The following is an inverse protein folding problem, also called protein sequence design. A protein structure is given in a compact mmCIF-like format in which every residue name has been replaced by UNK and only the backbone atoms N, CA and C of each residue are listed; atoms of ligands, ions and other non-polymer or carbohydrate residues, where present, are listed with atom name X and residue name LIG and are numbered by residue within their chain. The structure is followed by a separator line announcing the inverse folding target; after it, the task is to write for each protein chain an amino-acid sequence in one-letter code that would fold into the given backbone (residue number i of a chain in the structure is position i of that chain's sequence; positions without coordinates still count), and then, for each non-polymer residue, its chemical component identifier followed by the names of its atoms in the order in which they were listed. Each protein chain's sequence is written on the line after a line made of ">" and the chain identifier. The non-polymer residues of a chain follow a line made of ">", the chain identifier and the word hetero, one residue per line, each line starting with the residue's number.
data_IF_285503759347
#
_entry.id   IF_285503759347
#
_cell.length_a   1.000
_cell.length_b   1.000
_cell.length_c   1.000
_cell.angle_alpha   90.00
_cell.angle_beta   90.00
_cell.angle_gamma   90.00
#
_symmetry.space_group_name_H-M   'P 1'
#
loop_
_entity.id
_entity.type
_entity.pdbx_description
1 polymer ?
#
# COMPACT_ATOMS: atom_id res chain seq x y z
N UNK A 1 25.09 7.24 -4.11
CA UNK A 1 25.42 8.63 -4.22
C UNK A 1 25.50 9.40 -5.32
N UNK A 2 24.56 10.24 -5.66
CA UNK A 2 25.02 11.01 -7.17
C UNK A 2 26.35 11.99 -7.26
N UNK A 3 27.42 11.42 -8.34
CA UNK A 3 28.15 12.12 -8.81
C UNK A 3 28.03 13.43 -8.61
N UNK A 4 27.37 13.87 -9.12
CA UNK A 4 26.34 15.11 -9.47
C UNK A 4 26.08 16.10 -8.28
N UNK A 5 26.61 15.61 -7.36
CA UNK A 5 26.14 16.44 -6.04
C UNK A 5 24.64 17.17 -5.95
N UNK A 6 23.66 16.54 -6.50
CA UNK A 6 22.51 16.98 -6.60
C UNK A 6 21.51 16.66 -5.49
N UNK A 7 22.25 15.57 -4.06
CA UNK A 7 21.54 15.45 -2.88
C UNK A 7 22.62 15.58 -1.91
N UNK A 8 22.88 16.57 -1.09
CA UNK A 8 23.69 16.73 -0.04
C UNK A 8 23.05 16.66 1.18
N UNK A 9 23.29 15.64 1.92
CA UNK A 9 22.63 15.28 3.49
C UNK A 9 23.25 16.60 4.26
N UNK A 10 22.76 17.89 4.77
CA UNK A 10 22.90 19.06 5.52
C UNK A 10 22.18 18.49 7.28
N UNK A 11 23.03 18.77 8.36
CA UNK A 11 22.59 18.21 9.26
C UNK A 11 21.48 19.73 9.55
N UNK A 12 20.68 19.05 10.51
CA UNK A 12 19.07 19.85 11.00
C UNK A 12 19.48 20.85 12.10
N UNK A 13 19.76 22.37 11.85
CA UNK A 13 19.78 23.09 12.96
C UNK A 13 18.80 23.07 13.89
N UNK A 14 18.62 23.56 15.11
CA UNK A 14 17.72 23.90 16.47
C UNK A 14 16.34 24.79 15.43
N UNK A 15 16.60 25.54 15.04
CA UNK A 15 15.83 26.52 14.22
C UNK A 15 15.10 25.42 13.10
N UNK A 16 15.71 25.44 12.28
CA UNK A 16 14.95 23.96 11.20
C UNK A 16 14.05 23.06 11.99
N UNK A 17 14.60 22.51 12.88
CA UNK A 17 14.00 21.58 13.79
C UNK A 17 12.57 22.47 14.41
N UNK A 18 12.77 23.49 14.49
CA UNK A 18 11.31 24.00 15.19
C UNK A 18 10.69 24.94 14.33
N UNK A 19 11.26 25.42 13.14
CA UNK A 19 9.95 25.09 12.02
C UNK A 19 9.37 24.47 11.75
N UNK A 20 10.17 22.73 11.16
CA UNK A 20 9.66 21.94 11.00
C UNK A 20 8.29 21.59 12.04
N UNK A 21 8.77 21.68 13.52
CA UNK A 21 7.72 20.93 14.47
C UNK A 21 6.46 22.28 14.32
N UNK A 22 6.75 23.26 14.04
CA UNK A 22 5.70 24.26 13.82
C UNK A 22 4.58 23.53 12.87
N UNK A 23 5.53 23.75 12.07
CA UNK A 23 4.40 23.37 10.39
C UNK A 23 3.45 21.95 10.84
N UNK A 24 4.25 21.27 11.82
CA UNK A 24 3.11 19.89 11.48
C UNK A 24 2.67 20.50 12.89
N UNK A 25 2.79 20.98 14.03
CA UNK A 25 1.93 21.51 14.38
C UNK A 25 0.60 22.03 14.27
N UNK A 26 0.96 23.31 13.16
CA UNK A 26 -0.26 23.82 12.25
C UNK A 26 -0.93 22.48 11.68
N UNK A 27 -0.36 21.94 10.59
CA UNK A 27 -0.95 20.83 10.14
C UNK A 27 -1.49 20.15 10.98
N UNK A 28 -1.55 19.79 11.85
CA UNK A 28 -2.65 19.07 13.37
C UNK A 28 -3.61 19.78 13.86
N UNK A 29 -3.38 20.75 13.56
CA UNK A 29 -4.88 21.68 13.98
C UNK A 29 -5.99 22.27 13.06
N UNK A 30 -5.59 21.52 11.87
CA UNK A 30 -6.75 21.65 10.74
C UNK A 30 -7.48 20.67 11.34
N UNK A 31 -8.94 20.97 11.69
CA UNK A 31 -10.13 19.55 12.15
C UNK A 31 -10.41 18.77 11.02
N UNK A 32 -11.15 17.60 10.81
CA UNK A 32 -11.48 16.85 9.58
C UNK A 32 -12.49 17.93 8.55
N UNK A 33 -12.49 17.58 7.45
CA UNK A 33 -13.29 17.69 6.62
C UNK A 33 -14.84 18.04 7.18
N UNK A 34 -15.74 19.46 6.56
CA UNK A 34 -16.98 19.10 6.83
C UNK A 34 -18.08 17.69 6.24
N UNK A 35 -18.64 17.37 7.26
CA UNK A 35 -19.21 15.70 6.44
C UNK A 35 -20.47 16.32 5.62
N UNK A 36 -20.74 18.05 5.92
CA UNK A 36 -21.69 18.53 4.73
C UNK A 36 -21.22 18.13 3.41
N UNK A 37 -20.00 18.13 2.73
CA UNK A 37 -19.04 18.67 1.44
C UNK A 37 -18.94 17.16 0.76
N UNK A 38 -19.10 16.07 1.88
CA UNK A 38 -18.89 14.16 1.67
C UNK A 38 -20.37 13.80 1.30
N UNK A 39 -20.21 13.39 -0.03
CA UNK A 39 -21.44 12.05 -0.53
C UNK A 39 -20.51 10.84 -0.11
N UNK A 40 -20.89 9.95 0.91
CA UNK A 40 -20.45 8.64 1.19
C UNK A 40 -20.77 7.92 -0.61
N UNK A 41 -21.74 8.03 -1.10
CA UNK A 41 -21.69 7.25 -2.13
C UNK A 41 -21.24 7.54 -3.16
N UNK A 42 -20.04 8.63 -3.00
CA UNK A 42 -18.83 8.95 -4.21
C UNK A 42 -17.84 7.90 -3.37
N UNK A 43 -17.04 7.40 -4.26
CA UNK A 43 -15.62 7.24 -3.94
C UNK A 43 -15.04 8.34 -3.65
N UNK A 44 -14.64 8.77 -4.63
CA UNK A 44 -13.96 10.31 -4.53
C UNK A 44 -14.20 11.83 -3.65
N UNK A 45 -15.51 11.33 -2.98
CA UNK A 45 -15.78 12.09 -1.79
C UNK A 45 -14.89 11.39 -0.56
N UNK A 46 -15.24 10.00 -0.62
CA UNK A 46 -14.84 9.21 0.67
C UNK A 46 -13.64 9.11 1.18
N UNK A 47 -12.71 9.70 -0.19
CA UNK A 47 -10.75 10.25 -0.34
C UNK A 47 -10.92 11.36 0.82
N UNK A 48 -11.82 12.35 0.98
CA UNK A 48 -12.01 13.78 1.67
C UNK A 48 -12.28 13.31 3.22
N UNK A 49 -12.67 12.11 4.01
CA UNK A 49 -12.57 11.70 4.96
C UNK A 49 -11.73 11.78 5.71
N UNK A 50 -11.44 11.78 7.05
CA UNK A 50 -10.81 11.20 7.86
C UNK A 50 -9.95 10.48 8.12
N UNK A 51 -10.89 9.28 7.77
CA UNK A 51 -10.91 8.12 8.01
C UNK A 51 -10.35 7.40 6.78
N UNK A 52 -10.30 8.04 5.77
CA UNK A 52 -9.10 7.87 4.77
C UNK A 52 -7.47 8.13 4.59
N UNK A 53 -7.42 9.11 5.57
CA UNK A 53 -5.81 9.23 5.26
C UNK A 53 -4.98 8.46 6.05
N UNK A 54 -5.64 6.90 6.04
CA UNK A 54 -4.53 6.17 6.64
C UNK A 54 -3.66 5.47 5.78
N UNK A 55 -3.88 6.17 4.89
CA UNK A 55 -2.20 6.30 3.97
C UNK A 55 -1.37 7.94 3.41
N UNK A 56 -0.19 7.83 4.25
CA UNK A 56 0.51 9.06 3.99
C UNK A 56 2.00 8.53 3.42
N UNK A 57 1.36 8.15 1.78
CA UNK A 57 2.17 8.37 1.04
C UNK A 57 3.77 7.91 0.75
N UNK A 58 4.42 7.50 0.15
CA UNK A 58 6.11 7.67 -0.29
C UNK A 58 6.19 8.27 -1.44
N UNK A 59 7.66 8.32 -1.56
CA UNK A 59 7.83 9.18 -2.49
C UNK A 59 8.62 8.49 -3.95
N UNK A 60 8.59 7.41 -3.82
CA UNK A 60 9.08 6.41 -5.05
C UNK A 60 8.04 5.53 -6.44
N UNK A 61 6.71 6.66 -5.82
CA UNK A 61 5.89 5.99 -6.97
C UNK A 61 6.28 7.10 -8.40
N UNK A 62 5.73 6.04 -9.26
CA UNK A 62 6.06 6.93 -10.54
C UNK A 62 4.88 8.10 -10.80
N UNK A 63 5.50 9.48 -11.74
CA UNK A 63 4.24 10.33 -12.19
C UNK A 63 2.77 9.69 -12.70
N UNK A 64 2.00 10.10 -12.32
CA UNK A 64 0.39 9.49 -12.64
C UNK A 64 0.24 7.81 -12.46
N UNK A 65 0.87 7.17 -11.31
CA UNK A 65 1.07 5.94 -10.93
C UNK A 65 -0.27 5.41 -10.53
N UNK A 66 -1.03 4.49 -11.99
CA UNK A 66 -1.86 4.12 -11.25
C UNK A 66 -2.12 2.82 -10.27
N UNK A 67 -1.02 2.00 -9.83
CA UNK A 67 -1.26 1.29 -8.52
C UNK A 67 -1.22 2.13 -7.57
N UNK A 68 -0.59 3.64 -7.12
CA UNK A 68 -0.88 4.51 -5.45
C UNK A 68 -2.18 4.73 -5.98
N UNK A 69 -2.74 5.65 -7.15
CA UNK A 69 -4.38 5.78 -7.22
C UNK A 69 -5.52 4.58 -6.64
N UNK A 70 -5.05 3.39 -7.17
CA UNK A 70 -6.24 2.16 -6.85
C UNK A 70 -5.70 2.11 -5.06
N UNK A 71 -4.27 1.63 -4.71
CA UNK A 71 -4.05 1.90 -3.44
C UNK A 71 -4.93 2.70 -2.44
N UNK A 72 -5.07 3.76 -2.83
CA UNK A 72 -5.68 5.06 -1.98
C UNK A 72 -7.42 5.06 -2.08
N UNK A 73 -7.88 4.29 -3.68
CA UNK A 73 -9.28 4.16 -3.59
C UNK A 73 -9.67 2.70 -2.20
N UNK A 74 -8.97 1.61 -2.59
CA UNK A 74 -8.93 0.76 -1.93
C UNK A 74 -9.13 1.54 -0.16
N UNK A 75 -7.74 1.59 0.10
CA UNK A 75 -7.99 2.48 1.91
C UNK A 75 -9.00 3.38 2.11
N UNK A 76 -9.12 3.71 0.83
CA UNK A 76 -10.76 5.25 1.15
C UNK A 76 -11.61 4.22 1.72
N UNK A 77 -12.39 3.18 0.88
CA UNK A 77 -13.54 2.47 0.86
C UNK A 77 -13.53 1.42 2.03
N UNK A 78 -12.11 0.94 2.43
CA UNK A 78 -12.32 0.19 3.43
C UNK A 78 -12.48 0.70 4.78
N UNK A 79 -11.73 2.28 4.92
CA UNK A 79 -11.74 3.31 5.82
C UNK A 79 -12.99 3.46 6.16
N UNK A 80 -13.70 4.12 5.42
CA UNK A 80 -15.21 4.30 5.56
C UNK A 80 -15.88 3.25 6.16
N UNK A 81 -15.24 2.00 5.65
CA UNK A 81 -16.48 1.56 6.29
C UNK A 81 -16.06 0.01 7.64
N UNK A 82 -14.86 0.66 7.90
CA UNK A 82 -14.31 -0.27 9.43
C UNK A 82 -13.45 0.79 9.98
N UNK A 83 -13.08 2.01 9.48
CA UNK A 83 -12.20 2.92 10.41
C UNK A 83 -10.76 2.43 10.13
N UNK A 84 -9.97 2.09 11.22
CA UNK A 84 -9.03 1.75 11.97
C UNK A 84 -8.83 0.28 11.98
N UNK A 85 -10.01 -0.77 11.56
CA UNK A 85 -9.85 -1.72 12.53
C UNK A 85 -9.68 -2.76 11.43
N UNK A 86 -8.43 -2.57 10.29
CA UNK A 86 -8.14 -3.70 9.72
C UNK A 86 -6.85 -3.51 9.01
N UNK A 87 -5.99 -4.56 8.19
CA UNK A 87 -4.59 -4.12 8.41
C UNK A 87 -4.29 -5.19 6.75
N UNK A 88 -2.91 -4.63 6.62
CA UNK A 88 -2.13 -5.12 5.36
C UNK A 88 -1.05 -6.06 5.74
N UNK A 89 -1.02 -6.88 4.67
CA UNK A 89 0.04 -7.83 4.23
C UNK A 89 0.29 -7.67 3.03
N UNK A 90 1.48 -7.48 2.43
CA UNK A 90 1.89 -6.75 1.33
C UNK A 90 3.09 -7.53 0.91
N UNK A 91 3.13 -8.00 -0.28
CA UNK A 91 4.13 -8.36 -1.20
C UNK A 91 5.26 -7.65 -1.63
N UNK A 92 6.48 -7.74 -1.66
CA UNK A 92 7.41 -6.73 -2.51
C UNK A 92 7.20 -6.77 -3.72
N UNK A 93 7.55 -5.06 -4.08
CA UNK A 93 6.97 -4.65 -5.66
C UNK A 93 7.04 -3.32 -5.31
N UNK A 94 6.49 -2.36 -6.49
CA UNK A 94 6.15 -1.32 -6.73
C UNK A 94 5.13 -0.77 -5.41
N UNK A 95 4.07 -1.07 -4.67
CA UNK A 95 3.77 -1.07 -4.09
C UNK A 95 4.39 -0.90 -2.24
N UNK A 96 5.74 -1.66 -2.34
CA UNK A 96 6.59 -1.19 -1.20
C UNK A 96 7.31 -0.57 -1.29
N UNK A 97 7.53 0.09 -2.74
CA UNK A 97 8.78 1.03 -2.69
C UNK A 97 8.30 2.49 -2.66
N UNK A 98 7.15 2.33 -3.04
CA UNK A 98 6.25 3.59 -2.84
C UNK A 98 5.56 4.15 -1.19
N UNK A 99 5.46 3.09 -0.82
CA UNK A 99 4.76 2.60 0.83
C UNK A 99 5.83 2.60 2.07
N UNK A 100 7.17 1.53 1.61
CA UNK A 100 7.87 1.89 2.54
C UNK A 100 8.91 2.81 2.70
N UNK A 101 8.73 3.64 3.78
CA UNK A 101 9.70 4.40 3.93
C UNK A 101 10.60 4.12 5.85
N UNK A 102 11.15 2.36 5.48
CA UNK A 102 11.72 2.79 6.62
C UNK A 102 11.98 3.77 7.82
N UNK A 103 11.83 4.10 8.87
CA UNK A 103 11.34 2.95 9.80
C UNK A 103 9.84 3.06 9.68
N UNK A 104 9.17 3.99 9.09
CA UNK A 104 7.94 4.24 9.36
C UNK A 104 6.65 3.83 8.56
N UNK A 105 5.67 3.57 9.15
CA UNK A 105 4.74 2.60 8.28
C UNK A 105 3.70 3.85 7.63
N UNK A 106 3.66 3.97 6.09
CA UNK A 106 2.69 4.76 5.86
C UNK A 106 1.12 4.59 5.90
N UNK A 107 1.04 3.17 6.80
CA UNK A 107 -0.21 3.07 6.96
C UNK A 107 -0.71 3.10 8.22
N UNK A 108 -1.94 4.02 8.60
CA UNK A 108 -2.01 3.99 10.17
C UNK A 108 -3.07 3.09 10.39
N UNK A 109 -3.19 2.17 9.95
CA UNK A 109 -3.28 0.47 10.26
C UNK A 109 -2.35 -0.41 10.59
N UNK A 110 -2.52 -1.73 10.82
CA UNK A 110 -1.54 -2.64 10.91
C UNK A 110 -1.03 -3.28 10.11
N UNK A 111 0.49 -2.96 9.52
CA UNK A 111 1.05 -3.23 8.06
C UNK A 111 2.16 -3.97 8.56
N UNK A 112 2.40 -4.86 7.25
CA UNK A 112 3.52 -5.80 7.26
C UNK A 112 4.01 -5.88 6.19
N UNK A 113 5.25 -6.08 5.52
CA UNK A 113 5.57 -6.64 4.33
C UNK A 113 6.58 -7.94 4.03
N UNK A 114 6.27 -8.72 3.45
CA UNK A 114 7.29 -9.80 3.81
C UNK A 114 7.90 -9.88 1.35
N UNK A 115 8.55 -11.11 1.50
CA UNK A 115 9.26 -11.05 0.07
C UNK A 115 7.90 -11.53 -0.70
N UNK A 116 8.11 -11.47 -2.19
CA UNK A 116 7.02 -11.62 -3.39
C UNK A 116 5.82 -12.79 -3.28
N UNK A 117 6.74 -13.96 -3.05
CA UNK A 117 5.41 -15.00 -2.88
C UNK A 117 5.34 -15.18 -1.64
N UNK A 118 5.68 -14.59 -0.76
CA UNK A 118 5.25 -15.28 1.03
C UNK A 118 4.03 -14.49 1.62
N UNK A 119 3.89 -12.90 0.79
CA UNK A 119 2.37 -12.14 1.74
C UNK A 119 1.14 -13.29 1.57
N UNK A 120 0.84 -13.81 0.37
CA UNK A 120 -0.41 -14.88 1.07
C UNK A 120 0.13 -15.71 2.01
N UNK A 121 0.75 -16.74 2.47
CA UNK A 121 1.15 -17.65 3.31
C UNK A 121 1.35 -16.37 4.59
N UNK A 122 1.77 -15.25 4.85
CA UNK A 122 2.08 -14.29 5.99
C UNK A 122 0.51 -14.13 6.56
N UNK A 123 -0.08 -13.62 5.40
CA UNK A 123 -1.71 -12.84 5.55
C UNK A 123 -2.46 -14.46 6.28
N UNK A 124 -2.65 -15.27 5.69
CA UNK A 124 -3.15 -16.43 6.49
C UNK A 124 -2.54 -16.89 8.08
N UNK A 125 -1.11 -16.67 8.38
CA UNK A 125 -0.79 -16.74 9.90
C UNK A 125 -0.89 -15.31 10.33
N UNK A 126 -1.39 -14.33 9.78
CA UNK A 126 -1.81 -13.13 10.90
C UNK A 126 -3.41 -13.33 10.76
N UNK A 127 -4.07 -13.70 9.64
CA UNK A 127 -5.58 -13.85 9.97
C UNK A 127 -5.43 -15.33 11.00
N UNK A 128 -5.06 -16.18 11.07
CA UNK A 128 -5.07 -17.31 12.12
C UNK A 128 -4.67 -16.29 13.56
N UNK A 129 -3.67 -15.69 13.91
CA UNK A 129 -3.67 -15.04 14.94
C UNK A 129 -4.74 -13.94 15.36
N UNK A 130 -5.37 -13.02 14.36
CA UNK A 130 -6.37 -12.49 14.74
C UNK A 130 -7.33 -12.71 15.04
N UNK A 131 -8.02 -14.01 14.74
CA UNK A 131 -8.64 -15.43 15.32
C UNK A 131 -9.15 -15.29 16.34
N UNK A 132 -7.91 -15.92 16.75
CA UNK A 132 -7.66 -16.26 18.48
C UNK A 132 -7.64 -14.76 18.95
N UNK A 133 -7.39 -13.61 18.65
CA UNK A 133 -7.68 -12.48 19.41
C UNK A 133 -8.76 -11.85 19.15
N UNK A 134 -10.11 -12.22 18.78
CA UNK A 134 -11.33 -12.29 18.79
C UNK A 134 -11.24 -11.10 17.80
N UNK A 135 -10.80 -10.81 16.45
CA UNK A 135 -10.68 -9.83 15.46
C UNK A 135 -10.94 -10.69 13.92
N UNK A 136 -12.11 -11.73 14.41
CA UNK A 136 -12.88 -12.35 13.16
C UNK A 136 -13.26 -11.15 12.54
N UNK A 137 -13.93 -10.46 12.27
CA UNK A 137 -14.61 -9.09 11.63
C UNK A 137 -13.92 -8.67 10.82
N UNK A 138 -12.56 -8.16 11.50
CA UNK A 138 -11.85 -7.21 10.95
C UNK A 138 -10.99 -7.64 9.93
N UNK A 139 -11.26 -6.92 8.31
CA UNK A 139 -10.50 -7.79 7.45
C UNK A 139 -9.16 -7.35 7.15
N UNK A 140 -8.18 -8.19 6.52
CA UNK A 140 -6.72 -8.10 6.41
C UNK A 140 -6.98 -8.32 4.53
N UNK A 141 -6.15 -7.41 4.04
CA UNK A 141 -5.68 -7.23 2.61
C UNK A 141 -4.81 -7.63 2.69
N UNK A 142 -4.29 -8.75 1.41
CA UNK A 142 -3.49 -9.13 0.84
C UNK A 142 -3.07 -8.46 -0.51
N UNK A 143 -1.71 -7.57 -0.39
CA UNK A 143 -1.64 -6.73 -1.37
C UNK A 143 -0.64 -7.14 -2.20
N UNK A 144 -0.25 -7.23 -3.51
CA UNK A 144 0.41 -7.44 -4.46
C UNK A 144 0.33 -7.62 -5.72
N UNK A 145 1.90 -7.21 -6.76
CA UNK A 145 1.69 -6.86 -8.09
C UNK A 145 1.47 -8.42 -8.70
N UNK A 146 0.94 -8.51 -9.96
CA UNK A 146 0.71 -9.45 -10.92
C UNK A 146 1.88 -10.55 -10.69
N UNK A 147 3.13 -9.99 -10.76
CA UNK A 147 4.28 -10.93 -10.33
C UNK A 147 4.81 -11.36 -9.45
N UNK A 148 4.46 -10.98 -8.60
CA UNK A 148 4.05 -11.64 -7.07
C UNK A 148 3.23 -12.64 -6.93
N UNK A 149 1.76 -12.16 -7.16
CA UNK A 149 0.85 -13.32 -7.05
C UNK A 149 0.24 -14.26 -7.98
N UNK A 150 0.25 -13.78 -9.75
CA UNK A 150 0.81 -14.82 -10.66
C UNK A 150 1.73 -15.86 -10.89
N UNK A 151 2.66 -15.06 -10.65
CA UNK A 151 4.02 -15.67 -10.89
C UNK A 151 4.45 -16.82 -9.72
N UNK A 152 5.43 -15.86 -9.07
CA UNK A 152 6.27 -16.22 -7.75
C UNK A 152 4.99 -16.99 -6.44
N UNK A 153 4.36 -15.89 -6.60
CA UNK A 153 3.74 -16.41 -5.18
C UNK A 153 2.01 -16.99 -5.60
N UNK A 154 2.42 -17.39 -6.67
CA UNK A 154 0.97 -18.05 -7.29
C UNK A 154 0.31 -19.44 -6.11
N UNK A 155 1.20 -20.14 -5.96
CA UNK A 155 1.06 -21.43 -4.92
C UNK A 155 0.56 -20.31 -3.50
N UNK A 156 1.01 -19.82 -3.33
CA UNK A 156 0.60 -19.33 -1.79
C UNK A 156 -0.83 -18.23 -1.64
N UNK A 157 -0.94 -17.75 -3.13
CA UNK A 157 -2.62 -17.00 -3.25
C UNK A 157 -3.29 -18.30 -3.33
N UNK A 158 -2.94 -19.18 -4.51
CA UNK A 158 -4.09 -20.44 -4.63
C UNK A 158 -4.43 -20.99 -3.30
N UNK A 159 -3.66 -21.59 -2.47
CA UNK A 159 -3.55 -21.67 -0.60
C UNK A 159 -4.45 -20.81 -0.40
N UNK A 160 -3.97 -19.77 0.10
CA UNK A 160 -4.89 -19.07 0.66
C UNK A 160 -6.34 -18.79 -0.03
N UNK A 161 -6.67 -18.06 -1.55
CA UNK A 161 -8.08 -18.57 -1.71
C UNK A 161 -8.82 -19.78 -1.10
N UNK A 162 -8.24 -20.94 -1.21
CA UNK A 162 -8.78 -22.18 -0.87
C UNK A 162 -9.22 -22.40 0.88
N UNK A 163 -8.74 -21.54 1.45
CA UNK A 163 -8.61 -21.74 2.90
C UNK A 163 -10.24 -21.18 3.19
N UNK A 164 -10.49 -20.08 2.64
CA UNK A 164 -11.85 -19.60 2.94
C UNK A 164 -11.61 -18.78 3.86
N UNK A 165 -10.18 -18.15 4.34
CA UNK A 165 -10.49 -17.26 5.81
C UNK A 165 -10.43 -16.01 5.14
N UNK A 166 -11.27 -14.92 6.34
CA UNK A 166 -11.54 -13.83 5.82
C UNK A 166 -10.31 -12.72 5.41
N UNK A 167 -9.80 -12.98 4.49
CA UNK A 167 -8.79 -11.74 3.27
C UNK A 167 -8.83 -11.61 2.33
N UNK A 168 -9.15 -10.19 1.91
CA UNK A 168 -9.09 -10.38 0.86
C UNK A 168 -7.80 -9.79 -0.10
N UNK A 169 -7.65 -10.66 -1.17
CA UNK A 169 -6.88 -10.28 -2.67
C UNK A 169 -6.74 -8.85 -2.89
N UNK A 170 -6.18 -8.21 -2.93
CA UNK A 170 -5.71 -6.70 -4.16
C UNK A 170 -4.47 -7.13 -4.75
N UNK A 171 -4.64 -7.20 -6.23
CA UNK A 171 -3.75 -7.46 -6.77
C UNK A 171 -3.59 -6.14 -7.74
N UNK A 172 -2.44 -5.87 -7.64
CA UNK A 172 -1.83 -4.10 -8.02
C UNK A 172 -1.29 -4.63 -9.56
N UNK A 173 -2.47 -4.92 -10.84
CA UNK A 173 -1.67 -5.90 -12.36
C UNK A 173 -1.13 -4.71 -12.97
N UNK A 174 -0.01 -4.58 -13.20
CA UNK A 174 1.02 -3.67 -13.88
C UNK A 174 0.70 -4.32 -15.77
N UNK A 175 0.50 -5.71 -15.38
CA UNK A 175 1.44 -6.47 -16.88
C UNK A 175 2.20 -6.76 -16.79
N UNK A 176 3.39 -6.21 -15.84
CA UNK A 176 4.71 -6.32 -15.97
C UNK A 176 5.45 -6.32 -14.93
N UNK A 177 6.87 -7.28 -14.63
CA UNK A 177 7.41 -7.05 -13.21
C UNK A 177 8.00 -5.26 -13.79
N UNK A 178 6.87 -4.42 -12.85
CA UNK A 178 7.25 -3.15 -13.15
C UNK A 178 8.49 -2.26 -12.49
N UNK A 179 8.10 -3.04 -11.03
CA UNK A 179 9.36 -2.26 -10.11
C UNK A 179 10.79 -2.77 -10.83
N UNK A 180 10.97 -4.00 -11.29
CA UNK A 180 12.36 -4.38 -11.67
C UNK A 180 12.89 -3.82 -13.15
N UNK A 181 11.41 -3.26 -13.61
CA UNK A 181 12.20 -2.39 -14.61
C UNK A 181 11.32 -3.38 -15.75
N UNK A 182 10.51 -3.67 -15.91
CA UNK A 182 9.36 -4.30 -16.86
C UNK A 182 9.31 -5.46 -17.61
N UNK A 183 10.16 -6.31 -17.05
CA UNK A 183 10.13 -7.57 -17.24
C UNK A 183 8.30 -8.35 -17.94
N UNK A 184 8.57 -9.15 -18.60
CA UNK A 184 7.16 -9.94 -18.86
C UNK A 184 6.72 -10.41 -17.42
N UNK A 185 5.43 -10.68 -17.20
CA UNK A 185 4.58 -11.56 -16.45
C UNK A 185 3.71 -12.39 -16.41
N UNK A 186 2.59 -13.14 -16.39
CA UNK A 186 2.16 -14.15 -16.84
C UNK A 186 0.83 -13.12 -17.13
N UNK A 187 0.58 -12.11 -16.40
CA UNK A 187 -0.44 -11.25 -16.77
C UNK A 187 0.11 -10.49 -18.17
N UNK A 188 1.30 -10.23 -18.73
CA UNK A 188 1.31 -9.69 -20.02
C UNK A 188 0.68 -9.92 -21.15
N UNK A 189 0.37 -9.62 -21.94
CA UNK A 189 -0.16 -9.71 -23.47
C UNK A 189 0.86 -10.52 -24.20
N UNK A 190 -0.25 -10.97 -24.99
CA UNK A 190 0.27 -11.59 -26.01
C UNK A 190 1.22 -10.70 -27.29
N UNK A 191 2.26 -10.66 -27.44
CA UNK A 191 2.87 -9.46 -28.04
C UNK A 191 3.33 -8.35 -27.83
N UNK A 192 2.98 -7.77 -26.51
CA UNK A 192 3.79 -6.58 -25.59
C UNK A 192 4.95 -6.81 -25.69
N UNK A 193 5.28 -6.01 -26.38
CA UNK A 193 6.77 -5.91 -26.34
C UNK A 193 7.44 -5.07 -24.50
N UNK A 194 7.96 -6.42 -24.27
CA UNK A 194 8.45 -5.97 -22.49
C UNK A 194 10.31 -6.08 -22.53
N UNK A 195 10.82 -5.72 -21.26
CA UNK A 195 11.97 -5.74 -21.27
C UNK A 195 12.71 -7.41 -20.75
N UNK A 196 13.49 -7.33 -21.93
CA UNK A 196 13.86 -8.79 -21.76
C UNK A 196 13.22 -10.16 -22.24
N UNK A 197 11.98 -9.54 -22.96
CA UNK A 197 11.31 -10.39 -23.71
C UNK A 197 11.16 -9.92 -25.07
N UNK A 198 11.32 -10.99 -25.82
CA UNK A 198 11.19 -10.28 -27.53
C UNK A 198 9.44 -10.68 -27.92
#
# INVERSE_FOLDING_TARGET
>A
VCDDLALEMIPKSEKTMDDIRKSHRFFKEFGPSDDTYINDKLLIDMMLKEETHIYVGGAGSCAGCGEGTALRMMCAATGAMHGDQWGIVAATGCNTVYTSTYPYNPYLVPWTNSLFENAPADAMGVRARWDQMGKEEQPIWCIGGDGAMFDIGFQSLSRMLATGMNINAFILDTQVYSNTGGQASTASFMGQNTKMSL
#
